data_IF_965897460664
#
_entry.id   IF_965897460664
#
_cell.length_a   1.000
_cell.length_b   1.000
_cell.length_c   1.000
_cell.angle_alpha   90.00
_cell.angle_beta   90.00
_cell.angle_gamma   90.00
#
_symmetry.space_group_name_H-M   'P 1'
#
loop_
_entity.id
_entity.type
_entity.pdbx_description
1 polymer ?
#
# COMPACT_ATOMS: atom_id res chain seq x y z
N UNK A 1 -15.31 -17.34 -7.80
CA UNK A 1 -13.56 -17.95 -7.43
C UNK A 1 -13.22 -16.71 -6.89
N UNK A 2 -12.97 -16.75 -5.58
CA UNK A 2 -12.17 -15.71 -5.20
C UNK A 2 -10.92 -15.34 -4.88
N UNK A 3 -10.39 -14.76 -6.03
CA UNK A 3 -8.98 -14.67 -6.69
C UNK A 3 -8.13 -14.12 -5.11
N UNK A 4 -7.38 -15.29 -4.59
CA UNK A 4 -6.62 -15.10 -3.83
C UNK A 4 -5.47 -14.01 -4.89
N UNK A 5 -5.56 -13.03 -4.37
CA UNK A 5 -4.82 -11.34 -5.28
C UNK A 5 -3.55 -11.62 -3.97
N UNK A 6 -2.28 -12.90 -4.68
CA UNK A 6 -1.24 -12.58 -4.19
C UNK A 6 -0.87 -10.94 -4.42
N UNK A 7 -0.41 -10.50 -3.39
CA UNK A 7 0.48 -9.07 -4.21
C UNK A 7 1.12 -9.13 -5.27
N UNK A 8 1.37 -8.65 -6.20
CA UNK A 8 1.69 -8.30 -7.38
C UNK A 8 2.73 -7.41 -7.38
N UNK A 9 3.82 -7.99 -7.81
CA UNK A 9 5.51 -7.71 -7.67
C UNK A 9 5.95 -6.58 -8.36
N UNK A 10 4.86 -6.15 -9.36
CA UNK A 10 4.78 -5.05 -10.32
C UNK A 10 4.43 -3.78 -9.68
N UNK A 11 5.17 -3.33 -8.01
CA UNK A 11 4.58 -2.27 -7.14
C UNK A 11 5.46 -0.80 -8.33
N UNK A 12 4.97 0.23 -8.18
CA UNK A 12 5.43 1.25 -8.92
C UNK A 12 6.57 1.67 -7.95
N UNK A 13 6.02 1.56 -6.44
CA UNK A 13 6.59 2.68 -5.26
C UNK A 13 5.55 1.49 -4.17
N UNK A 14 6.53 1.90 -2.88
CA UNK A 14 5.81 1.47 -1.54
C UNK A 14 6.29 2.13 -0.74
N UNK A 15 6.08 2.31 0.78
CA UNK A 15 5.95 3.27 1.90
C UNK A 15 5.50 2.03 3.52
N UNK A 16 6.08 2.38 4.45
CA UNK A 16 5.51 1.76 5.73
C UNK A 16 5.36 3.22 6.28
N UNK A 17 3.65 3.18 6.65
CA UNK A 17 2.67 3.89 7.46
C UNK A 17 3.15 4.11 8.67
N UNK A 18 3.01 5.83 9.10
CA UNK A 18 3.56 5.70 10.48
C UNK A 18 3.03 5.09 11.87
N UNK A 19 1.77 4.86 11.15
CA UNK A 19 0.96 4.23 12.35
C UNK A 19 -0.36 3.18 11.18
N UNK A 20 -0.72 2.34 12.31
CA UNK A 20 -1.56 1.33 11.90
C UNK A 20 -2.43 1.92 11.19
N UNK A 21 -3.07 1.52 9.46
CA UNK A 21 -4.33 1.84 8.89
C UNK A 21 -5.38 0.63 9.48
N UNK A 22 -6.41 1.82 9.53
CA UNK A 22 -7.40 0.46 9.94
C UNK A 22 -8.82 0.82 9.20
N UNK A 23 -8.76 2.19 8.55
CA UNK A 23 -10.02 3.16 8.27
C UNK A 23 -9.27 3.87 6.89
N UNK A 24 -10.17 4.44 5.74
CA UNK A 24 -10.10 4.57 4.47
C UNK A 24 -8.93 6.29 5.05
N UNK A 25 -9.57 7.07 5.90
CA UNK A 25 -9.15 8.34 6.16
C UNK A 25 -7.84 7.81 6.58
N UNK A 26 -7.49 7.43 7.86
CA UNK A 26 -6.00 7.30 7.96
C UNK A 26 -5.32 6.63 7.00
N UNK A 27 -6.06 5.82 5.67
CA UNK A 27 -4.85 5.58 5.01
C UNK A 27 -5.02 6.90 3.47
N UNK A 28 -5.81 7.50 3.53
CA UNK A 28 -5.47 8.76 2.65
C UNK A 28 -4.03 9.66 3.38
N UNK A 29 -4.40 9.79 4.64
CA UNK A 29 -3.66 11.00 5.24
C UNK A 29 -2.44 10.34 5.26
N UNK A 30 -1.95 9.09 5.26
CA UNK A 30 -0.48 8.25 5.03
C UNK A 30 -0.41 8.63 3.77
N UNK A 31 -0.60 8.34 2.66
CA UNK A 31 -0.60 8.45 1.17
C UNK A 31 -0.09 10.37 1.25
N UNK A 32 -0.76 10.84 1.47
CA UNK A 32 -1.01 12.75 1.59
C UNK A 32 0.63 12.78 1.97
N UNK A 33 1.07 12.21 3.76
CA UNK A 33 2.01 12.77 4.16
C UNK A 33 3.17 12.03 3.47
N UNK A 34 2.86 10.54 2.87
CA UNK A 34 4.58 9.89 1.81
C UNK A 34 4.56 10.82 0.63
N UNK A 35 3.71 11.52 -0.30
CA UNK A 35 3.53 12.19 -1.25
C UNK A 35 4.14 14.04 -0.99
N UNK A 36 4.05 14.03 0.10
CA UNK A 36 4.44 15.95 0.99
C UNK A 36 5.28 15.70 1.11
N UNK A 37 6.11 14.52 1.95
CA UNK A 37 7.61 14.58 1.90
C UNK A 37 8.08 14.64 0.75
N UNK A 38 8.04 14.25 -0.37
CA UNK A 38 8.65 14.05 -2.05
C UNK A 38 8.18 15.34 -2.68
N UNK A 39 7.46 16.38 -2.16
CA UNK A 39 7.23 17.66 -2.83
C UNK A 39 6.12 17.23 -3.83
N UNK A 40 5.46 16.33 -3.80
CA UNK A 40 4.80 15.75 -5.14
C UNK A 40 2.87 15.97 -4.87
N UNK A 41 2.59 16.52 -5.55
CA UNK A 41 0.99 16.66 -5.39
C UNK A 41 0.32 15.27 -5.70
N UNK A 42 -0.55 15.03 -5.02
CA UNK A 42 -1.59 13.94 -5.28
C UNK A 42 -2.68 14.06 -5.02
N UNK A 43 -4.19 13.75 -5.89
CA UNK A 43 -5.17 13.93 -6.20
C UNK A 43 -5.96 12.85 -5.56
N UNK A 44 -6.68 12.62 -4.49
CA UNK A 44 -7.45 11.30 -3.70
C UNK A 44 -8.66 11.38 -5.13
N UNK A 45 -8.80 10.33 -5.31
CA UNK A 45 -9.99 9.51 -6.65
C UNK A 45 -11.02 8.92 -5.81
N UNK A 46 -10.57 8.18 -4.65
CA UNK A 46 -11.65 7.43 -4.00
C UNK A 46 -10.91 7.23 -2.92
N UNK A 47 -11.80 7.42 -1.57
CA UNK A 47 -11.25 7.30 -0.37
C UNK A 47 -12.14 5.89 0.54
N UNK A 48 -11.22 4.59 0.03
CA UNK A 48 -11.55 3.53 0.55
C UNK A 48 -10.30 2.77 1.06
N UNK A 49 -10.33 1.22 1.52
CA UNK A 49 -9.21 0.40 2.01
C UNK A 49 -8.52 0.19 0.91
N UNK A 50 -8.73 0.58 -0.66
CA UNK A 50 -7.88 0.15 -1.59
C UNK A 50 -7.93 1.45 -2.23
N UNK A 51 -7.34 2.84 -1.67
CA UNK A 51 -7.32 3.83 -2.48
C UNK A 51 -6.93 4.47 -3.41
N UNK A 52 -7.69 4.73 -4.51
CA UNK A 52 -7.26 5.10 -5.97
C UNK A 52 -6.70 6.88 -5.83
N UNK A 53 -5.57 6.92 -6.51
CA UNK A 53 -5.20 8.40 -6.30
C UNK A 53 -4.44 8.85 -8.05
N UNK A 54 -4.48 10.16 -8.02
CA UNK A 54 -3.77 10.49 -9.22
C UNK A 54 -2.60 11.61 -9.08
N UNK A 55 -1.05 11.10 -9.28
CA UNK A 55 -0.32 11.74 -9.63
C UNK A 55 0.46 12.09 -10.57
N UNK A 56 0.69 13.32 -10.94
CA UNK A 56 0.73 13.96 -12.57
C UNK A 56 0.21 12.62 -13.61
N UNK A 57 -0.96 13.23 -13.59
CA UNK A 57 -1.67 12.58 -14.50
C UNK A 57 -1.74 11.25 -14.82
N UNK A 58 -1.05 10.28 -13.96
CA UNK A 58 -1.29 8.82 -13.85
C UNK A 58 -1.89 8.66 -12.64
N UNK A 59 -2.94 7.95 -12.89
CA UNK A 59 -3.93 7.11 -12.01
C UNK A 59 -2.87 6.05 -11.25
N UNK A 60 -2.90 5.59 -9.88
CA UNK A 60 -2.91 4.34 -8.99
C UNK A 60 -3.76 3.98 -8.03
N UNK A 61 -3.82 2.62 -7.75
CA UNK A 61 -4.03 1.94 -6.74
C UNK A 61 -3.14 1.81 -5.93
N UNK A 62 -3.73 1.67 -4.33
CA UNK A 62 -3.08 1.99 -3.19
C UNK A 62 -3.17 0.90 -2.39
N UNK A 63 -2.76 -0.14 -2.13
CA UNK A 63 -2.94 -1.18 -1.50
C UNK A 63 -2.01 -1.80 -0.26
N UNK A 64 -2.73 -2.56 1.03
CA UNK A 64 -2.16 -2.63 1.98
C UNK A 64 -1.43 -3.91 1.82
N UNK A 65 0.19 -4.32 2.27
CA UNK A 65 0.22 -5.52 2.21
C UNK A 65 1.36 -5.87 3.16
N UNK A 66 1.55 -7.27 3.57
CA UNK A 66 2.77 -7.73 4.79
C UNK A 66 4.15 -7.28 3.71
N UNK A 67 5.32 -7.18 4.49
CA UNK A 67 6.74 -7.12 3.56
C UNK A 67 6.80 -8.92 3.32
N UNK A 68 6.67 -9.26 2.37
CA UNK A 68 7.29 -10.27 1.82
C UNK A 68 8.85 -10.86 1.97
N UNK A 69 9.23 -11.51 2.71
CA UNK A 69 11.27 -11.85 2.20
C UNK A 69 10.40 -12.58 1.16
N UNK A 70 11.05 -11.87 -0.21
CA UNK A 70 11.07 -13.13 -0.89
C UNK A 70 12.76 -13.59 -1.30
N UNK A 71 12.96 -14.28 -0.58
CA UNK A 71 13.43 -16.05 -0.92
C UNK A 71 13.16 -17.05 -2.34
N UNK A 72 14.44 -16.98 -2.96
CA UNK A 72 14.55 -17.61 -4.29
C UNK A 72 13.32 -18.63 -4.87
N UNK A 73 12.62 -19.04 -4.02
CA UNK A 73 11.53 -20.07 -3.91
C UNK A 73 10.60 -20.09 -3.13
N UNK A 74 10.67 -19.36 -2.06
CA UNK A 74 9.27 -19.38 -1.13
C UNK A 74 9.16 -17.87 -0.53
N UNK A 75 7.82 -17.35 -0.39
CA UNK A 75 7.39 -16.40 0.14
C UNK A 75 7.11 -16.72 1.46
N UNK A 76 8.19 -15.96 2.32
CA UNK A 76 7.43 -16.13 4.02
C UNK A 76 7.59 -14.61 4.60
N UNK A 77 6.33 -14.40 5.56
CA UNK A 77 6.06 -13.07 6.02
C UNK A 77 7.26 -13.18 7.01
N UNK A 78 7.77 -11.68 6.82
CA UNK A 78 8.66 -11.18 7.74
C UNK A 78 8.41 -11.52 9.08
N UNK A 79 7.33 -11.98 9.66
CA UNK A 79 7.46 -11.64 11.06
C UNK A 79 5.56 -12.42 11.36
N UNK A 80 5.78 -13.12 11.83
CA UNK A 80 3.97 -13.91 11.93
C UNK A 80 3.45 -13.37 13.15
N UNK A 81 4.22 -12.64 14.05
CA UNK A 81 3.54 -12.24 15.27
C UNK A 81 3.40 -10.76 14.95
N UNK A 82 3.54 -9.75 14.06
CA UNK A 82 2.87 -8.86 13.71
C UNK A 82 1.85 -8.22 13.35
N UNK A 83 1.27 -9.76 12.37
CA UNK A 83 -0.69 -10.40 11.94
C UNK A 83 -1.32 -9.64 13.10
N UNK A 84 -1.23 -10.34 14.59
CA UNK A 84 -1.91 -10.52 15.99
C UNK A 84 -2.25 -8.97 16.30
N UNK A 85 -1.39 -7.87 16.04
CA UNK A 85 -1.40 -6.66 16.73
C UNK A 85 -1.61 -5.43 16.08
N UNK A 86 -1.29 -5.70 14.57
CA UNK A 86 0.08 -4.57 14.07
C UNK A 86 -0.78 -4.11 12.59
N UNK A 87 -1.39 -4.98 12.24
CA UNK A 87 -2.26 -4.68 10.78
C UNK A 87 -1.26 -4.81 9.73
N UNK A 88 -1.55 -4.61 8.53
CA UNK A 88 -0.73 -4.06 7.20
C UNK A 88 0.30 -3.45 7.61
N UNK A 89 1.75 -4.00 7.18
CA UNK A 89 2.94 -3.44 7.54
C UNK A 89 3.35 -2.05 6.29
N UNK A 90 2.88 -2.22 5.47
CA UNK A 90 2.88 -1.58 4.03
C UNK A 90 1.81 -1.07 3.18
N UNK A 91 2.41 0.21 2.69
CA UNK A 91 1.54 0.70 1.51
C UNK A 91 2.12 0.31 0.12
N UNK A 92 1.48 -0.76 -0.82
CA UNK A 92 1.78 -0.63 -2.29
C UNK A 92 1.49 0.38 -3.22
N UNK A 93 2.28 0.71 -3.86
CA UNK A 93 1.15 2.00 -5.07
C UNK A 93 1.53 1.11 -6.15
N UNK A 94 0.43 0.90 -7.01
CA UNK A 94 0.05 0.01 -8.61
C UNK A 94 -0.08 1.46 -9.80
N UNK A 95 0.24 1.29 -10.20
CA UNK A 95 -0.25 1.97 -11.93
C UNK A 95 -1.54 1.62 -11.91
N UNK A 96 -2.34 2.25 -12.82
CA UNK A 96 -3.35 1.73 -13.25
C UNK A 96 -3.09 2.32 -14.90
N UNK A 97 -2.67 1.04 -15.61
CA UNK A 97 -2.66 1.00 -17.04
C UNK A 97 -3.86 1.40 -17.49
#
# INVERSE_FOLDING_TARGET
>A
MKNNTLLNSKYDSYFEPSNPITTPHEFVDEIINYFSKQNQFVSILDECMEPKIKVNDIEYICKLGEPFRQWKLFKTPINPLAGRFLGYKWVYIYKLS
#
